data_IF_866461526088
#
_entry.id   IF_866461526088
#
_cell.length_a   1.000
_cell.length_b   1.000
_cell.length_c   1.000
_cell.angle_alpha   90.00
_cell.angle_beta   90.00
_cell.angle_gamma   90.00
#
_symmetry.space_group_name_H-M   'P 1'
#
loop_
_entity.id
_entity.type
_entity.pdbx_description
1 polymer ?
#
# COMPACT_ATOMS: atom_id res chain seq x y z
N UNK A 1 -17.91 10.67 -7.77
CA UNK A 1 -17.23 11.51 -9.18
C UNK A 1 -15.87 11.33 -9.50
N UNK A 2 -15.12 11.07 -10.47
CA UNK A 2 -13.96 10.99 -10.13
C UNK A 2 -12.97 12.35 -10.11
N UNK A 3 -12.15 12.33 -9.60
CA UNK A 3 -11.06 13.50 -9.12
C UNK A 3 -9.77 13.24 -9.18
N UNK A 4 -9.35 13.88 -9.65
CA UNK A 4 -7.42 13.77 -9.59
C UNK A 4 -6.99 13.20 -8.12
N UNK A 5 -6.36 12.37 -7.68
CA UNK A 5 -5.84 11.90 -6.34
C UNK A 5 -5.30 12.92 -5.71
N UNK A 6 -4.26 13.67 -6.61
CA UNK A 6 -3.74 14.77 -5.75
C UNK A 6 -4.38 15.71 -4.84
N UNK A 7 -6.27 15.83 -5.50
CA UNK A 7 -6.94 16.77 -4.43
C UNK A 7 -8.04 15.96 -3.42
N UNK A 8 -7.30 14.99 -3.19
CA UNK A 8 -7.99 14.24 -2.45
C UNK A 8 -7.00 13.87 -1.22
N UNK A 9 -7.40 14.13 0.30
CA UNK A 9 -6.45 14.40 1.26
C UNK A 9 -5.93 12.93 2.01
N UNK A 10 -5.02 13.22 2.99
CA UNK A 10 -4.62 12.25 3.62
C UNK A 10 -5.33 11.23 4.15
N UNK A 11 -5.86 10.01 4.48
CA UNK A 11 -6.34 9.32 5.58
C UNK A 11 -7.86 8.97 4.40
N UNK A 12 -8.34 9.78 3.18
CA UNK A 12 -9.30 9.46 2.87
C UNK A 12 -9.60 8.26 1.99
N UNK A 13 -10.88 7.21 1.56
CA UNK A 13 -10.47 6.68 1.22
C UNK A 13 -11.33 6.88 -0.45
N UNK A 14 -10.42 5.86 -1.55
CA UNK A 14 -11.03 6.37 -2.99
C UNK A 14 -11.01 5.04 -3.00
N UNK A 15 -11.41 5.03 -5.14
CA UNK A 15 -11.61 3.46 -5.16
C UNK A 15 -10.67 3.23 -6.74
N UNK A 16 -9.33 3.01 -6.75
CA UNK A 16 -8.43 2.59 -8.11
C UNK A 16 -9.64 1.32 -8.65
N UNK A 17 -9.68 1.27 -9.81
CA UNK A 17 -10.45 0.23 -10.29
C UNK A 17 -11.68 -0.24 -9.46
N UNK A 18 -11.99 0.25 -8.89
CA UNK A 18 -13.42 0.06 -7.47
C UNK A 18 -12.80 -0.53 -6.29
N UNK A 19 -11.37 -0.73 -6.57
CA UNK A 19 -10.81 -1.23 -4.99
C UNK A 19 -10.91 -0.11 -4.67
N UNK A 20 -11.17 -0.35 -3.06
CA UNK A 20 -10.91 0.65 -1.85
C UNK A 20 -9.62 0.63 -1.51
N UNK A 21 -8.88 2.19 -1.38
CA UNK A 21 -7.57 2.36 -0.84
C UNK A 21 -7.47 4.03 -0.45
N UNK A 22 -6.67 3.90 0.40
CA UNK A 22 -6.55 4.72 1.69
C UNK A 22 -5.16 5.68 0.74
N UNK A 23 -5.21 7.18 1.06
CA UNK A 23 -4.49 8.00 0.38
C UNK A 23 -3.71 8.03 1.64
N UNK A 24 -2.10 7.90 1.53
CA UNK A 24 -1.13 8.04 2.39
C UNK A 24 -0.57 9.40 2.41
N UNK A 25 0.08 9.30 1.33
CA UNK A 25 0.69 10.54 1.01
C UNK A 25 1.01 11.28 -0.40
N UNK A 26 1.24 12.56 -0.70
CA UNK A 26 1.45 12.99 -2.19
C UNK A 26 2.81 12.90 -1.86
N UNK A 27 3.60 12.51 -3.16
CA UNK A 27 5.12 12.72 -3.25
C UNK A 27 5.16 13.01 -5.01
N UNK A 28 6.40 13.70 -4.89
CA UNK A 28 6.48 14.63 -5.98
C UNK A 28 6.57 13.25 -6.80
N UNK A 29 6.78 11.92 -7.04
CA UNK A 29 6.75 11.14 -8.08
C UNK A 29 5.03 10.63 -8.09
N UNK A 30 4.39 11.00 -6.88
CA UNK A 30 3.08 10.01 -7.47
C UNK A 30 2.37 10.48 -5.69
N UNK A 31 1.47 9.71 -5.97
CA UNK A 31 0.30 9.81 -4.88
C UNK A 31 0.56 8.30 -3.79
N UNK A 32 0.89 7.99 -3.02
CA UNK A 32 0.97 7.02 -2.17
C UNK A 32 0.05 6.36 -1.43
N UNK A 33 -0.97 5.24 -2.10
CA UNK A 33 -1.94 4.35 -1.83
C UNK A 33 -1.63 3.10 -0.83
N UNK A 34 -2.57 3.14 -0.03
CA UNK A 34 -3.00 1.52 0.60
C UNK A 34 -3.95 0.93 0.26
N UNK A 35 -4.43 -0.43 -0.04
CA UNK A 35 -5.68 -1.28 0.10
C UNK A 35 -6.17 -0.70 1.43
N UNK A 36 -7.72 -0.51 1.05
CA UNK A 36 -8.40 -0.38 2.51
C UNK A 36 -8.16 -2.12 3.20
N UNK A 37 -9.11 -3.13 2.84
CA UNK A 37 -8.67 -4.34 2.95
C UNK A 37 -7.50 -5.07 3.29
N UNK A 38 -7.23 -6.24 3.49
CA UNK A 38 -6.22 -6.42 3.84
C UNK A 38 -6.40 -8.18 3.00
N UNK A 39 -4.98 -8.45 1.95
CA UNK A 39 -5.13 -9.76 1.41
C UNK A 39 -4.62 -10.65 2.61
N UNK A 40 -4.50 -12.05 1.85
CA UNK A 40 -4.16 -13.08 2.87
C UNK A 40 -3.25 -13.92 1.86
N UNK A 41 -1.78 -13.79 2.47
CA UNK A 41 -0.85 -14.40 1.64
C UNK A 41 0.60 -14.76 2.63
N UNK A 42 1.11 -15.88 2.62
CA UNK A 42 2.57 -16.07 3.12
C UNK A 42 3.43 -14.92 2.14
N UNK A 43 4.44 -14.81 3.33
CA UNK A 43 5.82 -14.26 2.34
C UNK A 43 6.47 -14.89 2.03
N UNK A 44 6.71 -16.26 2.12
CA UNK A 44 7.35 -17.32 1.73
C UNK A 44 8.25 -18.08 2.48
N UNK A 45 9.55 -18.90 1.64
CA UNK A 45 10.44 -18.90 2.39
C UNK A 45 11.32 -18.40 3.30
N UNK A 46 11.23 -17.08 3.10
CA UNK A 46 12.33 -16.01 3.65
C UNK A 46 11.56 -14.91 4.33
N UNK A 47 11.80 -13.84 4.92
CA UNK A 47 11.63 -13.20 5.32
C UNK A 47 12.24 -11.77 4.43
N UNK A 48 12.90 -11.94 3.30
CA UNK A 48 13.63 -11.54 2.49
C UNK A 48 12.39 -10.85 1.56
N UNK A 49 11.85 -10.14 1.78
CA UNK A 49 11.12 -9.32 0.31
C UNK A 49 11.51 -9.25 -1.16
N UNK A 50 13.17 -9.01 -1.18
CA UNK A 50 12.97 -8.64 -2.55
C UNK A 50 13.16 -10.19 -3.37
N UNK A 51 13.37 -11.25 -2.88
CA UNK A 51 13.23 -12.68 -3.18
C UNK A 51 12.15 -13.54 -3.08
N UNK A 52 11.04 -12.96 -2.41
CA UNK A 52 9.98 -13.57 -1.33
C UNK A 52 8.79 -13.73 -3.04
N UNK A 53 8.26 -14.97 -2.51
CA UNK A 53 7.32 -15.27 -3.08
C UNK A 53 5.75 -14.07 -3.53
N UNK A 54 5.94 -13.95 -2.36
CA UNK A 54 5.03 -12.82 -1.74
C UNK A 54 5.11 -11.22 -2.69
N UNK A 55 6.10 -11.04 -2.70
CA UNK A 55 6.80 -10.10 -3.84
C UNK A 55 6.48 -10.31 -5.29
N UNK A 56 6.25 -11.65 -5.67
CA UNK A 56 6.15 -12.11 -6.72
C UNK A 56 4.87 -12.35 -7.32
N UNK A 57 4.46 -12.68 -6.07
CA UNK A 57 2.32 -12.28 -6.09
C UNK A 57 1.59 -10.77 -5.95
N UNK A 58 2.49 -9.76 -5.57
CA UNK A 58 2.27 -8.72 -5.26
C UNK A 58 2.06 -7.99 -6.78
N UNK A 59 3.36 -8.68 -7.44
CA UNK A 59 4.13 -7.97 -8.99
C UNK A 59 3.87 -8.85 -9.88
N UNK A 60 2.98 -9.83 -9.53
CA UNK A 60 2.36 -10.03 -10.94
C UNK A 60 0.75 -10.12 -10.60
N UNK A 61 0.08 -11.36 -10.25
CA UNK A 61 -1.43 -11.63 -10.39
C UNK A 61 -1.99 -10.36 -9.36
N UNK A 62 -1.43 -9.68 -8.38
CA UNK A 62 -1.80 -9.12 -7.41
C UNK A 62 -1.88 -7.97 -8.66
N UNK A 63 -1.15 -7.17 -8.87
CA UNK A 63 -1.19 -6.12 -9.79
C UNK A 63 -1.78 -6.29 -11.09
N UNK A 64 -1.61 -6.97 -11.57
CA UNK A 64 -2.70 -7.43 -12.84
C UNK A 64 -4.39 -7.11 -12.75
N UNK A 65 -4.58 -8.18 -11.85
CA UNK A 65 -5.59 -7.38 -10.34
C UNK A 65 -6.55 -5.94 -10.63
N UNK A 66 -5.79 -5.91 -9.74
CA UNK A 66 -5.64 -4.61 -9.09
C UNK A 66 -5.89 -3.34 -10.49
N UNK A 67 -5.18 -3.27 -11.13
CA UNK A 67 -5.03 -2.57 -12.36
C UNK A 67 -6.11 -2.95 -13.67
N UNK A 68 -6.49 -3.81 -13.85
CA UNK A 68 -7.25 -4.40 -14.50
C UNK A 68 -6.22 -4.96 -16.02
N UNK A 69 -4.90 -5.43 -15.71
CA UNK A 69 -3.68 -5.79 -16.74
C UNK A 69 -2.98 -4.37 -17.25
N UNK A 70 -3.70 -3.17 -16.69
CA UNK A 70 -2.86 -2.03 -16.80
C UNK A 70 -1.50 -1.53 -15.37
N UNK A 71 -0.81 -2.68 -15.27
CA UNK A 71 0.31 -2.40 -14.41
C UNK A 71 1.06 -1.20 -14.80
N UNK A 72 1.06 -0.76 -15.94
CA UNK A 72 2.08 0.46 -16.09
C UNK A 72 1.28 1.68 -15.46
N UNK A 73 0.50 1.77 -15.15
CA UNK A 73 -0.24 3.03 -14.24
C UNK A 73 0.62 2.97 -13.16
N UNK A 74 0.46 1.81 -12.53
CA UNK A 74 1.28 1.85 -11.26
C UNK A 74 3.22 2.20 -11.29
N UNK A 75 3.74 3.39 -10.64
CA UNK A 75 5.30 3.99 -10.54
C UNK A 75 6.01 2.76 -9.84
N UNK A 76 6.87 2.54 -10.28
CA UNK A 76 8.19 1.82 -9.30
C UNK A 76 8.82 2.56 -8.21
N UNK A 77 8.62 2.02 -7.15
CA UNK A 77 9.11 2.56 -6.01
C UNK A 77 10.29 1.38 -5.18
N UNK A 78 11.38 2.35 -4.85
CA UNK A 78 11.83 1.91 -4.18
C UNK A 78 11.42 1.61 -2.39
N UNK A 79 12.24 0.03 -1.88
CA UNK A 79 11.26 -0.34 -1.20
C UNK A 79 12.98 -0.95 0.16
N UNK A 80 12.86 0.10 1.42
CA UNK A 80 13.93 0.08 2.40
C UNK A 80 13.67 -1.40 2.98
N UNK A 81 14.72 -2.23 2.94
CA UNK A 81 14.44 -3.86 3.13
C UNK A 81 15.50 -3.82 5.01
N UNK A 82 16.07 -2.43 5.15
CA UNK A 82 16.86 -2.34 6.65
C UNK A 82 16.16 -3.17 7.72
N UNK A 83 16.20 -4.28 8.13
CA UNK A 83 15.40 -5.18 9.08
C UNK A 83 15.78 -4.25 10.73
N UNK A 84 14.57 -4.21 11.52
CA UNK A 84 14.45 -3.90 12.40
C UNK A 84 15.72 -3.57 13.70
N UNK A 85 16.85 -4.86 13.92
CA UNK A 85 17.28 -4.32 14.42
C UNK A 85 18.76 -3.69 13.60
N UNK A 86 18.52 -2.77 12.64
CA UNK A 86 19.56 -2.13 11.76
C UNK A 86 20.30 -2.92 11.04
N UNK A 87 20.09 -4.32 10.49
CA UNK A 87 20.77 -4.85 9.61
C UNK A 87 20.69 -4.36 8.32
N UNK A 88 21.66 -3.76 7.04
CA UNK A 88 21.37 -3.45 5.79
C UNK A 88 21.75 -4.45 4.88
N UNK A 89 21.52 -6.18 5.41
CA UNK A 89 22.15 -6.82 4.56
C UNK A 89 21.07 -7.09 3.14
N UNK A 90 19.84 -7.01 2.97
CA UNK A 90 18.73 -6.95 2.00
C UNK A 90 18.72 -5.94 1.29
N UNK A 91 19.78 -4.64 1.66
CA UNK A 91 19.55 -3.22 0.93
C UNK A 91 18.28 -2.79 0.80
N UNK A 92 17.87 -2.63 -0.42
CA UNK A 92 16.73 -2.20 -1.13
C UNK A 92 16.00 -3.19 -2.62
N UNK A 93 14.66 -3.28 -2.59
CA UNK A 93 14.67 -3.34 -3.57
C UNK A 93 13.17 -2.57 -4.22
N UNK A 94 13.68 -2.66 -5.30
CA UNK A 94 12.01 -1.68 -6.68
C UNK A 94 11.60 -2.64 -6.91
N UNK A 95 9.99 -2.05 -6.92
CA UNK A 95 8.56 -3.09 -7.32
C UNK A 95 7.80 -1.82 -7.53
N UNK A 96 6.65 -2.23 -8.23
CA UNK A 96 5.28 -1.03 -8.25
C UNK A 96 4.36 -1.65 -6.66
N UNK A 97 4.27 -3.03 -6.08
CA UNK A 97 3.84 -3.37 -4.89
C UNK A 97 4.26 -4.05 -4.19
N UNK A 98 3.93 -3.33 -2.54
CA UNK A 98 4.98 -3.93 -1.42
C UNK A 98 4.03 -3.23 -0.41
N UNK A 99 4.25 -4.49 0.94
CA UNK A 99 3.66 -3.70 1.98
C UNK A 99 4.52 -2.36 2.58
N UNK A 100 4.04 -1.84 3.22
CA UNK A 100 4.41 -0.45 3.71
C UNK A 100 5.65 -1.24 4.92
N UNK A 101 6.67 -0.60 4.43
CA UNK A 101 7.58 -0.57 5.42
C UNK A 101 7.25 -0.27 7.36
N UNK A 102 8.10 -0.80 7.96
CA UNK A 102 7.86 -0.83 9.52
C UNK A 102 8.16 1.08 10.13
N UNK A 103 8.65 1.55 8.94
CA UNK A 103 8.82 3.30 9.21
C UNK A 103 7.92 3.82 8.51
N UNK A 104 7.10 3.41 7.30
CA UNK A 104 6.12 4.17 6.99
C UNK A 104 4.89 3.44 7.78
N UNK A 105 4.49 1.78 8.22
CA UNK A 105 3.45 2.04 9.34
C UNK A 105 3.45 3.39 10.38
N UNK A 106 4.63 3.31 10.93
CA UNK A 106 5.13 4.59 12.17
C UNK A 106 4.61 5.78 11.56
N UNK A 107 5.26 5.83 10.36
CA UNK A 107 4.79 7.28 10.09
C UNK A 107 3.05 7.48 9.61
N UNK A 108 2.90 6.20 9.57
CA UNK A 108 1.14 6.60 8.38
C UNK A 108 0.21 6.05 9.96
N UNK A 109 0.35 5.50 10.73
CA UNK A 109 -0.10 5.16 11.75
C UNK A 109 -1.79 5.80 12.15
N UNK A 110 -1.69 7.25 11.86
CA UNK A 110 -2.28 8.50 12.43
C UNK A 110 -3.74 7.89 11.05
N UNK A 111 -3.15 7.53 10.07
CA UNK A 111 -4.17 7.12 8.97
C UNK A 111 -4.68 5.97 8.18
N UNK A 112 -3.59 5.14 8.97
CA UNK A 112 -4.22 3.46 9.06
C UNK A 112 -4.95 3.13 9.55
N UNK A 113 -6.47 1.95 9.35
CA UNK A 113 -6.60 1.50 10.49
C UNK A 113 -6.48 0.14 11.02
N UNK A 114 -7.02 -0.29 12.27
CA UNK A 114 -6.42 -1.19 12.96
C UNK A 114 -6.53 -2.76 11.71
N UNK A 115 -5.34 -3.34 11.71
CA UNK A 115 -5.66 -4.74 10.85
C UNK A 115 -6.95 -5.65 11.45
N UNK A 116 -7.71 -6.13 10.58
CA UNK A 116 -8.42 -7.02 10.68
C UNK A 116 -7.79 -8.45 11.28
N UNK A 117 -6.76 -8.78 10.85
CA UNK A 117 -6.08 -10.06 11.10
C UNK A 117 -4.47 -9.33 11.16
N UNK A 118 -3.32 -10.19 11.47
CA UNK A 118 -2.20 -9.97 11.42
C UNK A 118 -1.44 -9.46 10.25
N UNK A 119 -0.91 -8.20 9.86
CA UNK A 119 -0.51 -7.83 8.84
C UNK A 119 1.44 -7.39 8.93
N UNK A 120 1.64 -8.38 7.92
CA UNK A 120 2.52 -8.06 7.11
C UNK A 120 3.03 -6.64 6.64
N UNK A 121 4.55 -6.20 7.49
CA UNK A 121 5.71 -5.36 6.63
C UNK A 121 6.42 -6.06 5.91
N UNK A 122 6.99 -4.72 5.00
CA UNK A 122 8.36 -5.42 4.19
C UNK A 122 9.51 -5.42 5.03
N UNK A 123 9.67 -4.94 6.28
CA UNK A 123 10.97 -5.34 7.28
C UNK A 123 10.94 -6.68 8.09
N UNK A 124 11.91 -7.20 8.08
CA UNK A 124 12.74 -8.59 8.41
C UNK A 124 12.86 -7.78 10.16
N UNK A 125 12.47 -8.83 10.80
CA UNK A 125 13.29 -8.42 12.42
C UNK A 125 14.51 -8.62 12.67
N UNK A 126 15.53 -9.39 11.76
CA UNK A 126 16.60 -9.71 11.59
C UNK A 126 17.42 -10.19 10.19
N UNK A 127 18.85 -10.04 10.03
CA UNK A 127 19.16 -11.01 8.80
C UNK A 127 20.04 -11.70 9.23
N UNK A 128 20.43 -12.79 7.92
CA UNK A 128 21.01 -13.92 8.05
C UNK A 128 22.72 -13.50 8.75
N UNK A 129 23.28 -12.33 8.39
CA UNK A 129 24.94 -11.86 8.74
C UNK A 129 24.76 -11.44 10.18
N UNK A 130 23.55 -11.32 11.23
CA UNK A 130 23.57 -10.87 12.77
C UNK A 130 23.29 -12.15 13.33
N UNK A 131 22.51 -12.95 12.82
CA UNK A 131 21.82 -14.25 13.61
C UNK A 131 21.69 -15.29 12.91
N UNK A 132 21.21 -15.46 11.73
CA UNK A 132 20.83 -16.32 10.90
C UNK A 132 19.89 -15.96 10.57
N UNK A 133 18.95 -15.06 10.85
CA UNK A 133 17.69 -15.21 11.00
C UNK A 133 17.41 -14.69 9.03
N UNK A 134 16.52 -16.07 8.59
CA UNK A 134 16.02 -15.78 7.28
C UNK A 134 14.29 -15.80 7.46
N UNK A 135 13.58 -16.14 8.50
CA UNK A 135 12.82 -16.11 8.69
C UNK A 135 11.82 -15.25 9.32
N UNK A 136 11.69 -14.36 10.46
CA UNK A 136 10.99 -13.38 11.11
C UNK A 136 11.11 -11.76 10.56
N UNK A 137 9.14 -11.68 11.04
CA UNK A 137 9.31 -10.56 9.69
C UNK A 137 8.10 -9.92 10.65
N UNK A 138 9.08 -8.62 10.83
CA UNK A 138 7.58 -7.81 11.65
C UNK A 138 6.58 -6.97 11.12
N UNK A 139 5.47 -6.63 11.74
CA UNK A 139 4.25 -6.74 11.61
C UNK A 139 3.16 -6.50 12.64
N UNK A 140 2.07 -6.20 12.54
CA UNK A 140 0.99 -5.23 13.33
C UNK A 140 -0.15 -6.94 13.75
N UNK A 141 -0.79 -6.84 15.01
CA UNK A 141 -1.35 -7.31 15.34
C UNK A 141 -2.92 -6.61 15.29
N UNK A 142 -3.89 -7.46 15.88
CA UNK A 142 -5.33 -6.73 15.31
C UNK A 142 -5.65 -5.43 16.59
N UNK A 143 -4.45 -5.68 17.87
CA UNK A 143 -4.77 -4.76 18.68
C UNK A 143 -3.81 -3.69 18.27
N UNK A 144 -3.04 -3.59 17.01
CA UNK A 144 -2.28 -2.81 16.67
C UNK A 144 -0.79 -2.72 17.34
N UNK A 145 -0.65 -3.76 18.07
CA UNK A 145 1.03 -4.21 18.53
C UNK A 145 2.01 -4.54 17.71
N UNK A 146 2.65 -4.12 17.48
CA UNK A 146 3.92 -5.08 17.11
C UNK A 146 4.94 -5.81 17.45
N UNK A 147 4.89 -6.74 16.62
CA UNK A 147 5.32 -8.31 16.96
C UNK A 147 6.52 -8.43 15.48
N UNK A 148 6.65 -9.80 15.56
CA UNK A 148 7.21 -10.42 14.53
C UNK A 148 6.49 -12.27 13.99
N UNK A 149 6.32 -12.76 12.84
CA UNK A 149 5.71 -14.34 12.95
C UNK A 149 6.73 -14.46 12.18
N UNK A 150 6.39 -16.09 11.79
CA UNK A 150 7.14 -16.71 10.33
C UNK A 150 7.01 -16.20 9.40
N UNK A 151 7.75 -16.06 8.41
CA UNK A 151 7.82 -15.58 6.90
C UNK A 151 6.47 -16.93 6.14
N UNK A 152 6.60 -18.23 6.20
CA UNK A 152 6.02 -19.16 6.33
C UNK A 152 4.33 -19.07 6.41
N UNK A 153 4.04 -18.57 7.70
CA UNK A 153 2.88 -18.70 8.36
C UNK A 153 1.82 -18.09 6.91
N UNK A 154 0.46 -18.03 6.67
CA UNK A 154 -0.54 -17.34 5.56
C UNK A 154 -0.76 -16.29 7.23
N UNK A 155 -0.81 -15.06 6.49
CA UNK A 155 -1.75 -13.87 7.26
C UNK A 155 -1.97 -13.06 6.23
N UNK A 156 -2.52 -11.39 6.92
CA UNK A 156 -3.35 -10.49 6.12
C UNK A 156 -1.88 -9.59 6.02
N UNK A 157 -2.10 -8.35 4.70
CA UNK A 157 -1.34 -7.32 4.93
C UNK A 157 -1.89 -6.39 3.54
N UNK A 158 -1.94 -5.10 4.06
CA UNK A 158 -2.04 -4.38 2.68
C UNK A 158 -1.35 -4.05 1.91
N UNK A 159 -0.98 -3.91 0.78
CA UNK A 159 -0.60 -3.75 -0.20
C UNK A 159 -0.53 -2.24 -0.31
N UNK A 160 0.72 -1.59 -0.53
CA UNK A 160 0.74 -0.55 -1.20
C UNK A 160 1.49 0.18 -2.79
N UNK A 161 1.09 0.94 -3.01
CA UNK A 161 1.44 1.06 -4.62
C UNK A 161 1.25 2.55 -4.47
N UNK A 162 2.32 3.02 -5.60
CA UNK A 162 2.15 4.70 -6.27
C UNK A 162 1.55 5.10 -7.12
N UNK A 163 0.73 5.71 -7.49
CA UNK A 163 -0.05 5.99 -8.85
C UNK A 163 0.41 7.91 -9.14
N UNK A 164 0.14 7.66 -10.30
CA UNK A 164 0.73 9.45 -10.62
C UNK A 164 -0.30 10.46 -10.02
N UNK A 165 0.09 11.35 -9.70
CA UNK A 165 -0.88 12.23 -9.06
C UNK A 165 -1.99 12.74 -9.67
N UNK A 166 -1.86 13.23 -10.61
CA UNK A 166 -2.97 13.13 -11.96
C UNK A 166 -3.86 12.05 -12.26
N UNK A 167 -3.34 11.03 -11.42
CA UNK A 167 -4.74 9.72 -11.90
C UNK A 167 -5.89 9.30 -10.88
N UNK A 168 -7.34 9.70 -11.84
CA UNK A 168 -8.55 10.23 -11.94
C UNK A 168 -9.10 8.83 -10.93
N UNK A 169 -9.40 8.97 -9.63
CA UNK A 169 -9.75 7.95 -8.75
C UNK A 169 -11.20 8.89 -8.48
N UNK A 170 -12.17 7.77 -8.18
CA UNK A 170 -13.83 7.59 -7.58
C UNK A 170 -13.60 8.06 -5.69
N UNK A 171 -13.33 9.47 -5.71
CA UNK A 171 -14.05 9.72 -4.46
C UNK A 171 -15.31 9.38 -3.56
N UNK A 172 -15.19 8.70 -2.89
CA UNK A 172 -16.22 8.14 -1.57
C UNK A 172 -17.03 9.36 -1.19
N UNK A 173 -18.22 9.43 -1.74
CA UNK A 173 -18.44 10.94 -1.38
C UNK A 173 -19.94 10.80 -1.70
N UNK A 174 -20.93 11.35 -1.43
CA UNK A 174 -22.23 11.52 -2.13
C UNK A 174 -22.03 13.15 -2.67
N UNK A 175 -23.55 13.27 -2.91
CA UNK A 175 -23.46 14.67 -3.73
C UNK A 175 -23.38 15.87 -2.37
N UNK A 176 -23.50 15.74 -1.71
CA UNK A 176 -23.55 16.27 -0.17
C UNK A 176 -22.31 16.52 0.31
N UNK A 177 -21.06 16.44 -0.81
CA UNK A 177 -19.65 16.81 0.04
C UNK A 177 -19.46 18.05 -1.40
N UNK A 178 -20.13 18.55 -2.34
CA UNK A 178 -20.19 19.58 -3.25
C UNK A 178 -21.06 20.26 -2.81
N UNK A 179 -21.04 21.71 -2.76
CA UNK A 179 -21.66 23.17 -2.87
C UNK A 179 -22.75 22.65 -4.21
N UNK A 180 -24.07 23.25 -3.95
CA UNK A 180 -24.94 23.23 -5.29
C UNK A 180 -24.46 24.45 -6.17
N UNK A 181 -23.57 24.87 -6.58
CA UNK A 181 -22.72 25.57 -7.17
C UNK A 181 -21.43 25.14 -8.26
N UNK A 182 -21.04 24.17 -7.78
CA UNK A 182 -20.26 23.04 -7.82
C UNK A 182 -20.86 22.21 -8.86
N UNK A 183 -21.80 21.68 -8.23
CA UNK A 183 -22.47 20.42 -9.22
C UNK A 183 -23.33 20.82 -10.16
N UNK A 184 -23.66 22.29 -10.31
CA UNK A 184 -24.18 23.22 -11.20
C UNK A 184 -22.86 23.23 -12.23
N UNK A 185 -22.08 23.70 -11.87
CA UNK A 185 -20.63 24.11 -12.97
C UNK A 185 -20.69 22.81 -13.98
N UNK A 186 -20.35 21.77 -13.14
CA UNK A 186 -20.05 20.16 -13.69
C UNK A 186 -21.11 20.04 -14.90
N UNK A 187 -22.61 20.34 -13.98
CA UNK A 187 -23.94 19.73 -15.19
C UNK A 187 -23.58 20.41 -16.66
N UNK A 188 -23.29 21.99 -16.62
CA UNK A 188 -23.19 22.67 -17.57
C UNK A 188 -22.00 22.27 -18.38
N UNK A 189 -20.90 22.07 -17.73
CA UNK A 189 -19.61 21.31 -18.29
C UNK A 189 -19.71 20.39 -19.48
N UNK A 190 -20.72 19.30 -19.33
CA UNK A 190 -20.96 18.49 -19.77
C UNK A 190 -21.99 18.51 -20.39
N UNK A 191 -23.19 19.44 -20.76
CA UNK A 191 -24.03 19.49 -21.49
C UNK A 191 -23.54 20.76 -22.95
N UNK A 192 -22.50 20.98 -22.41
CA UNK A 192 -21.90 22.57 -23.56
C UNK A 192 -20.32 22.28 -23.94
N UNK A 193 -19.84 21.29 -23.42
CA UNK A 193 -18.66 20.83 -23.86
C UNK A 193 -18.59 19.44 -24.88
#
# INVERSE_FOLDING_TARGET
MKTAVSNVAPGQVVKFHGEPCIVLEHRTAGTLLVTAAQIKSSFGSTNNFAVSSFREHLNGAFADALTEGHADELITREVDLTALNGSKEYGSCECKVAPLTFDEIRRFHGLLPKPESWEWSATPWSTPCVDEDDTWIMGLDTGGNVNYYSCTNTYGSRPAFLIPSQYAVEADGGLDQYTTNELIAEINRRMNG
#
